data_IF_310611861738
#
_entry.id   IF_310611861738
#
_cell.length_a   1.000
_cell.length_b   1.000
_cell.length_c   1.000
_cell.angle_alpha   90.00
_cell.angle_beta   90.00
_cell.angle_gamma   90.00
#
_symmetry.space_group_name_H-M   'P 1'
#
loop_
_entity.id
_entity.type
_entity.pdbx_description
1 polymer ?
#
# COMPACT_ATOMS: atom_id res chain seq x y z
N UNK A 1 -2.73 -23.30 8.91
CA UNK A 1 -2.96 -22.94 9.94
C UNK A 1 -3.04 -21.73 10.52
N UNK A 2 -3.56 -20.97 11.06
CA UNK A 2 -4.02 -19.87 11.80
C UNK A 2 -3.99 -20.45 13.18
N UNK A 3 -3.32 -19.25 14.47
CA UNK A 3 -3.91 -19.37 15.06
C UNK A 3 -4.01 -18.08 16.11
N UNK A 4 -4.59 -17.85 16.85
CA UNK A 4 -5.01 -16.76 17.31
C UNK A 4 -4.37 -16.46 18.60
N UNK A 5 -3.58 -14.70 18.94
CA UNK A 5 -2.69 -15.05 20.04
C UNK A 5 -3.35 -13.44 21.17
N UNK A 6 -3.83 -13.19 22.15
CA UNK A 6 -4.42 -12.21 22.45
C UNK A 6 -2.97 -11.68 23.44
N UNK A 7 -2.79 -10.05 23.09
CA UNK A 7 -1.84 -9.30 23.72
C UNK A 7 -2.33 -8.42 24.37
N UNK A 8 -2.09 -8.47 25.56
CA UNK A 8 -1.89 -7.39 26.56
C UNK A 8 -1.51 -6.21 25.75
N UNK A 9 -2.00 -5.40 25.43
CA UNK A 9 -1.17 -3.81 24.75
C UNK A 9 -0.61 -3.47 26.36
N UNK A 10 0.51 -2.88 26.11
CA UNK A 10 1.58 -1.85 27.48
C UNK A 10 1.15 -1.23 26.87
N UNK A 11 0.16 0.23 27.72
CA UNK A 11 0.28 1.31 27.64
C UNK A 11 1.44 1.92 28.30
N UNK A 12 1.84 2.50 27.17
CA UNK A 12 2.87 3.70 27.74
C UNK A 12 2.41 4.95 28.56
N UNK A 13 3.50 5.65 29.28
CA UNK A 13 2.44 6.95 29.79
C UNK A 13 2.61 7.64 28.55
N UNK A 14 1.86 9.02 28.46
CA UNK A 14 1.72 9.85 27.29
C UNK A 14 3.37 10.85 27.62
N UNK A 15 4.11 10.95 26.66
CA UNK A 15 5.29 11.90 26.88
C UNK A 15 4.81 13.46 25.72
N UNK A 16 5.29 14.95 26.22
CA UNK A 16 5.01 15.07 24.96
C UNK A 16 5.76 15.85 23.76
N UNK A 17 6.39 14.71 23.65
CA UNK A 17 7.44 14.05 22.71
C UNK A 17 6.42 14.08 21.28
N UNK A 18 6.57 15.42 20.57
CA UNK A 18 5.54 14.90 19.03
C UNK A 18 6.53 14.67 17.77
N UNK A 19 6.75 14.10 17.07
CA UNK A 19 7.12 13.80 15.38
C UNK A 19 5.72 13.79 14.47
N UNK A 20 6.11 14.99 13.49
CA UNK A 20 5.48 15.32 12.50
C UNK A 20 6.03 14.15 11.43
N UNK A 21 4.79 13.34 10.87
CA UNK A 21 5.47 12.54 9.32
C UNK A 21 4.15 13.25 8.45
N UNK A 22 5.36 13.06 7.41
CA UNK A 22 5.10 13.24 5.77
C UNK A 22 5.40 12.18 5.09
N UNK A 23 3.73 11.62 4.36
CA UNK A 23 4.34 10.20 3.82
C UNK A 23 4.15 10.50 2.09
N UNK A 24 5.37 10.14 1.38
CA UNK A 24 5.28 10.02 0.18
C UNK A 24 5.61 9.22 -0.65
N UNK A 25 5.70 9.19 -2.35
CA UNK A 25 5.76 7.94 -3.26
C UNK A 25 7.24 8.30 -3.35
N UNK A 26 7.97 9.50 -3.42
CA UNK A 26 9.82 9.50 -3.23
C UNK A 26 10.22 8.29 -2.10
N UNK A 27 9.60 9.11 -1.40
CA UNK A 27 10.05 9.05 0.39
C UNK A 27 9.04 8.39 0.76
N UNK A 28 9.53 7.15 1.51
CA UNK A 28 7.80 6.35 2.23
C UNK A 28 7.44 7.33 3.36
N UNK A 29 8.29 7.90 4.39
CA UNK A 29 7.95 8.23 5.40
C UNK A 29 9.31 9.82 5.78
N UNK A 30 8.63 11.24 5.40
CA UNK A 30 9.68 12.17 6.57
C UNK A 30 9.14 12.32 7.68
N UNK A 31 10.31 12.57 8.79
CA UNK A 31 10.05 12.86 10.36
C UNK A 31 10.59 14.26 10.36
N UNK A 32 9.52 15.23 11.04
CA UNK A 32 10.00 16.10 11.33
C UNK A 32 11.57 16.52 12.21
N UNK A 33 12.27 15.81 12.83
CA UNK A 33 13.45 15.97 12.98
C UNK A 33 14.45 15.39 12.10
N UNK A 34 14.04 15.23 10.82
CA UNK A 34 15.06 15.29 9.33
C UNK A 34 14.97 13.64 8.57
N UNK A 35 14.77 13.10 9.90
CA UNK A 35 14.60 11.02 9.58
C UNK A 35 14.17 11.17 8.07
N UNK A 36 14.25 10.04 7.60
CA UNK A 36 13.84 9.75 6.33
C UNK A 36 13.71 8.22 6.20
N UNK A 37 12.61 7.70 5.63
CA UNK A 37 12.80 6.15 5.38
C UNK A 37 12.18 6.45 3.48
N UNK A 38 12.91 5.22 2.81
CA UNK A 38 13.15 5.20 1.31
C UNK A 38 11.83 4.27 1.23
N UNK A 39 11.28 5.12 0.10
CA UNK A 39 10.10 3.89 -0.47
C UNK A 39 10.43 2.63 -0.86
N UNK A 40 9.81 1.51 -0.76
CA UNK A 40 10.26 0.62 -1.09
C UNK A 40 10.41 0.21 -2.77
N UNK A 41 11.59 0.00 -2.96
CA UNK A 41 11.93 0.62 -4.82
C UNK A 41 11.03 -0.21 -5.52
N UNK A 42 9.84 -1.09 -5.54
CA UNK A 42 9.54 -1.15 -6.22
C UNK A 42 7.88 -0.63 -6.64
N UNK A 43 7.58 0.37 -5.54
CA UNK A 43 5.99 0.95 -5.51
C UNK A 43 6.42 2.32 -6.65
N UNK A 44 7.00 2.90 -7.00
CA UNK A 44 7.22 3.74 -8.50
C UNK A 44 6.30 2.75 -9.82
N UNK A 45 7.08 1.78 -9.89
CA UNK A 45 6.80 0.74 -10.91
C UNK A 45 5.16 0.38 -10.46
N UNK A 46 5.07 -0.04 -9.34
CA UNK A 46 3.56 -0.71 -8.78
C UNK A 46 2.42 0.55 -9.41
N UNK A 47 2.68 1.74 -8.82
CA UNK A 47 1.78 2.93 -9.14
C UNK A 47 1.85 3.22 -10.92
N UNK A 48 2.91 3.12 -11.32
CA UNK A 48 2.72 3.53 -12.68
C UNK A 48 2.00 2.37 -13.66
N UNK A 49 1.99 0.64 -13.55
CA UNK A 49 1.21 0.34 -13.67
C UNK A 49 -0.34 0.02 -13.25
N UNK A 50 -0.40 0.36 -11.81
CA UNK A 50 -1.97 0.41 -11.40
C UNK A 50 -3.03 1.68 -12.17
N UNK A 51 -2.23 2.41 -12.37
CA UNK A 51 -2.98 4.23 -13.15
C UNK A 51 -3.01 3.54 -14.89
N UNK A 52 -1.98 2.64 -15.55
CA UNK A 52 -2.26 2.30 -16.79
C UNK A 52 -3.57 1.44 -16.60
N UNK A 53 -3.80 0.10 -15.92
CA UNK A 53 -4.50 -0.45 -15.46
C UNK A 53 -6.00 0.07 -14.98
N UNK A 54 -5.87 0.95 -14.46
CA UNK A 54 -7.21 1.74 -13.93
C UNK A 54 -7.75 2.20 -15.01
N UNK A 55 -6.90 3.42 -15.87
CA UNK A 55 -7.42 3.69 -17.12
C UNK A 55 -7.77 2.91 -17.93
N UNK A 56 -6.89 1.65 -17.73
CA UNK A 56 -7.91 0.63 -18.75
C UNK A 56 -9.03 0.44 -19.07
N UNK A 57 -9.33 -0.19 -17.50
CA UNK A 57 -10.66 -0.39 -17.02
C UNK A 57 -11.41 0.59 -17.46
N UNK A 58 -11.01 1.71 -17.00
CA UNK A 58 -12.86 3.20 -16.77
C UNK A 58 -12.65 3.06 -18.29
N UNK A 59 -12.02 3.12 -19.27
CA UNK A 59 -12.34 3.35 -20.86
C UNK A 59 -13.62 2.11 -21.47
N UNK A 60 -13.46 1.13 -20.41
CA UNK A 60 -14.43 -0.29 -21.31
C UNK A 60 -15.91 -0.02 -20.66
N UNK A 61 -17.01 -0.81 -21.46
CA UNK A 61 -18.35 -0.72 -21.22
C UNK A 61 -18.59 -1.63 -20.24
N UNK A 62 -19.36 -1.82 -18.76
CA UNK A 62 -19.44 -2.11 -17.59
C UNK A 62 -20.36 -3.42 -18.19
N UNK A 63 -19.73 -4.85 -17.75
CA UNK A 63 -20.86 -5.90 -17.99
C UNK A 63 -20.34 -6.76 -19.22
N UNK A 64 -19.53 -6.22 -20.95
CA UNK A 64 -18.50 -6.57 -21.79
C UNK A 64 -18.07 -7.46 -21.32
N UNK A 65 -17.11 -8.74 -22.15
CA UNK A 65 -16.44 -9.46 -21.60
C UNK A 65 -15.16 -8.79 -21.91
N UNK A 66 -14.50 -7.85 -22.29
CA UNK A 66 -13.05 -6.90 -22.01
C UNK A 66 -13.15 -6.31 -20.69
N UNK A 67 -14.11 -5.66 -20.41
CA UNK A 67 -14.60 -4.80 -18.95
C UNK A 67 -14.23 -5.95 -17.80
N UNK A 68 -14.72 -7.35 -17.85
CA UNK A 68 -14.60 -8.38 -17.27
C UNK A 68 -12.99 -8.75 -17.20
N UNK A 69 -12.38 -8.70 -17.72
CA UNK A 69 -11.00 -8.85 -18.17
C UNK A 69 -9.93 -7.84 -17.65
N UNK A 70 -10.55 -6.85 -17.74
CA UNK A 70 -9.80 -6.08 -17.14
C UNK A 70 -10.07 -5.45 -15.95
N UNK A 71 -11.16 -5.36 -14.99
CA UNK A 71 -11.45 -5.71 -13.66
C UNK A 71 -10.48 -7.12 -13.27
N UNK A 72 -10.18 -7.92 -13.66
CA UNK A 72 -9.62 -9.17 -13.16
C UNK A 72 -8.69 -9.33 -12.95
N UNK A 73 -7.84 -8.13 -13.96
CA UNK A 73 -6.13 -7.70 -14.30
C UNK A 73 -5.96 -6.80 -13.04
N UNK A 74 -6.87 -5.89 -13.02
CA UNK A 74 -7.04 -4.70 -11.60
C UNK A 74 -6.66 -5.22 -10.31
N UNK A 75 -7.88 -6.72 -10.13
CA UNK A 75 -7.94 -7.23 -8.65
C UNK A 75 -6.17 -8.01 -8.43
N UNK A 76 -5.63 -8.26 -9.81
CA UNK A 76 -4.60 -9.43 -9.39
C UNK A 76 -3.40 -8.68 -9.16
N UNK A 77 -3.64 -7.61 -9.67
CA UNK A 77 -2.32 -6.56 -9.00
C UNK A 77 -2.54 -5.61 -7.37
N UNK A 78 -4.09 -6.08 -7.30
CA UNK A 78 -3.75 -5.63 -5.74
C UNK A 78 -3.85 -6.68 -4.84
N UNK A 79 -4.23 -8.25 -5.25
CA UNK A 79 -3.38 -9.26 -4.70
C UNK A 79 -2.22 -9.36 -4.33
N UNK A 80 -1.45 -9.13 -5.76
CA UNK A 80 0.15 -9.03 -5.49
C UNK A 80 0.73 -7.83 -4.81
N UNK A 81 0.12 -6.62 -4.72
CA UNK A 81 0.54 -5.37 -4.26
C UNK A 81 0.35 -6.08 -2.43
N UNK A 82 -0.42 -6.48 -1.28
CA UNK A 82 -1.33 -6.52 -0.97
C UNK A 82 0.06 -7.89 -0.02
N UNK A 83 0.15 -8.64 -0.97
CA UNK A 83 1.53 -10.04 -0.79
C UNK A 83 2.70 -8.86 -0.68
N UNK A 84 3.07 -7.76 -1.15
CA UNK A 84 4.02 -7.27 -1.40
C UNK A 84 3.98 -6.62 0.15
N UNK A 85 3.39 -5.97 0.26
CA UNK A 85 3.55 -4.95 1.65
C UNK A 85 3.51 -6.07 3.16
N UNK A 86 2.65 -7.32 3.12
CA UNK A 86 2.66 -8.04 3.93
C UNK A 86 3.58 -8.35 4.49
N UNK A 87 4.65 -8.37 3.57
CA UNK A 87 5.97 -8.77 3.85
C UNK A 87 7.12 -7.52 3.97
N UNK A 88 6.96 -6.19 4.16
CA UNK A 88 7.23 -5.31 4.65
C UNK A 88 6.91 -4.94 5.96
N UNK A 89 6.07 -5.68 6.65
CA UNK A 89 5.57 -5.64 7.72
C UNK A 89 5.39 -6.46 8.82
N UNK A 90 6.14 -7.53 8.34
CA UNK A 90 7.23 -8.68 9.12
C UNK A 90 8.13 -8.56 9.88
#
# INVERSE_FOLDING_TARGET
MSFVVEIQPEILLRTDNSVGIDLGIKTFATFSDGTKVDAPKPLKKHIKRYRKLSKSLSKKTKGSKRYEKARARVAKFHAKLKDTLDRFSA
#
